data_IF_969673901798
#
_entry.id   IF_969673901798
#
_cell.length_a   1.000
_cell.length_b   1.000
_cell.length_c   1.000
_cell.angle_alpha   90.00
_cell.angle_beta   90.00
_cell.angle_gamma   90.00
#
_symmetry.space_group_name_H-M   'P 1'
#
loop_
_entity.id
_entity.type
_entity.pdbx_description
1 polymer ?
#
# COMPACT_ATOMS: atom_id res chain seq x y z
N UNK A 1 -16.97 -42.17 14.92
CA UNK A 1 -18.02 -42.49 15.00
C UNK A 1 -18.64 -42.31 13.11
N UNK A 2 -18.66 -43.25 12.21
CA UNK A 2 -18.71 -43.54 11.32
C UNK A 2 -20.53 -43.76 11.41
N UNK A 3 -21.21 -43.19 10.30
CA UNK A 3 -22.68 -44.09 10.04
C UNK A 3 -22.88 -43.02 8.12
N UNK A 4 -22.97 -44.02 7.45
CA UNK A 4 -23.05 -43.86 5.88
C UNK A 4 -24.46 -43.20 5.50
N UNK A 5 -24.17 -42.86 4.07
CA UNK A 5 -25.02 -43.53 2.34
C UNK A 5 -26.43 -43.72 2.62
N UNK A 6 -27.44 -42.67 2.08
CA UNK A 6 -28.77 -42.98 1.44
C UNK A 6 -28.49 -42.28 0.11
N UNK A 7 -28.46 -43.67 -0.91
CA UNK A 7 -28.92 -43.63 -1.92
C UNK A 7 -30.88 -43.38 -2.68
N UNK A 8 -31.35 -42.89 -3.49
CA UNK A 8 -32.44 -42.50 -3.87
C UNK A 8 -32.76 -42.03 -4.94
N UNK A 9 -32.58 -42.79 -6.41
CA UNK A 9 -32.94 -41.95 -7.29
C UNK A 9 -34.64 -42.19 -7.77
N UNK A 10 -34.97 -41.14 -8.85
CA UNK A 10 -36.25 -41.27 -9.30
C UNK A 10 -36.25 -40.51 -10.40
N UNK A 11 -36.02 -41.19 -11.84
CA UNK A 11 -36.24 -41.27 -13.18
C UNK A 11 -37.72 -40.45 -13.25
N UNK A 12 -38.04 -39.33 -13.87
CA UNK A 12 -39.01 -38.95 -14.53
C UNK A 12 -39.01 -38.85 -15.90
N UNK A 13 -38.99 -39.56 -17.36
CA UNK A 13 -39.44 -39.39 -18.82
C UNK A 13 -40.59 -38.72 -19.10
N UNK A 14 -40.63 -37.23 -19.71
CA UNK A 14 -41.11 -36.17 -20.40
C UNK A 14 -41.27 -36.29 -22.14
N UNK A 15 -42.48 -36.90 -22.53
CA UNK A 15 -42.42 -36.89 -24.35
C UNK A 15 -42.72 -35.75 -24.85
N UNK A 16 -42.08 -35.58 -26.18
CA UNK A 16 -42.74 -35.06 -27.05
C UNK A 16 -44.06 -34.96 -27.22
N UNK A 17 -44.86 -33.62 -27.74
CA UNK A 17 -45.90 -33.83 -28.72
C UNK A 17 -45.60 -33.01 -29.43
N UNK A 18 -46.01 -32.69 -31.01
CA UNK A 18 -46.12 -32.09 -32.02
C UNK A 18 -47.63 -31.82 -32.25
N UNK A 19 -47.65 -30.38 -32.67
CA UNK A 19 -48.64 -29.92 -33.76
C UNK A 19 -48.52 -28.91 -34.66
N UNK A 20 -49.25 -29.14 -35.80
CA UNK A 20 -48.82 -28.30 -37.25
C UNK A 20 -49.50 -27.08 -37.35
N UNK A 21 -48.66 -26.05 -38.20
CA UNK A 21 -49.10 -25.61 -39.11
C UNK A 21 -49.93 -23.98 -38.84
N UNK A 22 -48.42 -23.14 -39.28
CA UNK A 22 -49.04 -21.81 -39.93
C UNK A 22 -48.04 -21.30 -40.91
N UNK A 23 -48.25 -21.21 -42.08
CA UNK A 23 -47.56 -20.69 -43.52
C UNK A 23 -47.58 -18.80 -43.40
N UNK A 24 -46.02 -19.06 -42.92
CA UNK A 24 -45.76 -17.51 -44.01
C UNK A 24 -45.06 -17.47 -44.93
N UNK A 25 -45.22 -16.56 -45.49
CA UNK A 25 -44.89 -16.59 -47.35
C UNK A 25 -43.64 -15.76 -47.22
N UNK A 26 -42.71 -16.38 -47.85
CA UNK A 26 -41.40 -15.74 -48.21
C UNK A 26 -41.12 -14.66 -49.10
N UNK A 27 -40.75 -13.27 -48.93
CA UNK A 27 -40.37 -12.46 -49.78
C UNK A 27 -38.81 -12.31 -49.38
N UNK A 28 -38.36 -12.59 -50.31
CA UNK A 28 -36.80 -12.43 -50.46
C UNK A 28 -36.46 -11.04 -50.63
N UNK A 29 -35.53 -10.76 -49.85
CA UNK A 29 -34.76 -9.23 -50.38
C UNK A 29 -33.11 -9.79 -50.35
N UNK A 30 -32.49 -9.66 -51.23
CA UNK A 30 -31.24 -10.02 -51.97
C UNK A 30 -30.55 -8.90 -51.00
N UNK A 31 -30.15 -9.42 -49.90
CA UNK A 31 -28.85 -8.23 -49.50
C UNK A 31 -27.67 -8.59 -49.97
N UNK A 32 -27.03 -7.94 -50.64
CA UNK A 32 -25.81 -7.89 -51.28
C UNK A 32 -24.34 -8.38 -50.46
N UNK A 33 -23.61 -9.40 -50.49
CA UNK A 33 -22.20 -9.94 -50.39
C UNK A 33 -21.60 -8.99 -49.75
N UNK A 34 -21.59 -7.58 -49.82
CA UNK A 34 -20.59 -6.53 -49.18
C UNK A 34 -20.64 -5.76 -48.51
N UNK A 35 -21.97 -5.78 -47.58
CA UNK A 35 -22.59 -5.28 -46.07
C UNK A 35 -21.55 -6.20 -44.88
N UNK A 36 -21.84 -7.53 -45.18
CA UNK A 36 -21.14 -8.60 -43.92
C UNK A 36 -19.83 -8.06 -44.04
N UNK A 37 -18.97 -7.87 -44.57
CA UNK A 37 -17.69 -7.70 -44.73
C UNK A 37 -17.14 -6.00 -43.90
N UNK A 38 -17.89 -5.33 -44.40
CA UNK A 38 -17.89 -3.83 -43.23
C UNK A 38 -17.89 -4.03 -41.92
N UNK A 39 -19.31 -4.94 -41.95
CA UNK A 39 -19.46 -4.96 -40.02
C UNK A 39 -18.54 -5.91 -39.33
N UNK A 40 -18.08 -7.18 -39.76
CA UNK A 40 -16.96 -7.72 -39.44
C UNK A 40 -16.02 -7.44 -39.18
N UNK A 41 -15.13 -6.17 -40.20
CA UNK A 41 -14.20 -5.24 -40.50
C UNK A 41 -14.17 -4.33 -39.08
N UNK A 42 -15.37 -3.73 -39.31
CA UNK A 42 -15.74 -2.97 -37.86
C UNK A 42 -15.93 -3.52 -36.45
N UNK A 43 -16.20 -4.90 -36.37
CA UNK A 43 -16.40 -5.61 -35.12
C UNK A 43 -15.14 -5.81 -35.04
N UNK A 44 -13.87 -6.30 -35.79
CA UNK A 44 -12.78 -6.40 -35.46
C UNK A 44 -11.87 -5.13 -34.88
N UNK A 45 -12.23 -3.75 -35.31
CA UNK A 45 -11.61 -2.37 -35.03
C UNK A 45 -12.44 -2.26 -33.28
N UNK A 46 -13.63 -2.64 -33.00
CA UNK A 46 -13.86 -1.92 -31.99
C UNK A 46 -13.51 -3.92 -30.73
N UNK A 47 -12.93 -4.75 -31.21
CA UNK A 47 -12.27 -6.17 -30.46
C UNK A 47 -11.38 -5.85 -30.05
N UNK A 48 -10.22 -5.07 -30.64
CA UNK A 48 -8.83 -4.64 -30.15
C UNK A 48 -8.87 -4.04 -28.94
N UNK A 49 -9.36 -4.18 -27.62
CA UNK A 49 -8.69 -3.84 -26.72
C UNK A 49 -7.12 -4.62 -26.85
N UNK A 50 -5.94 -3.79 -27.44
CA UNK A 50 -4.70 -4.01 -26.87
C UNK A 50 -5.09 -4.23 -25.69
N UNK A 51 -4.45 -5.79 -25.25
CA UNK A 51 -3.97 -5.87 -23.46
C UNK A 51 -2.88 -5.25 -23.77
N UNK A 52 -2.82 -3.95 -23.29
CA UNK A 52 -1.85 -2.91 -22.86
C UNK A 52 -0.88 -3.68 -21.97
N UNK A 53 0.26 -4.53 -22.08
CA UNK A 53 1.01 -5.00 -21.36
C UNK A 53 1.39 -4.54 -19.93
N UNK A 54 1.22 -4.73 -18.43
CA UNK A 54 1.17 -4.11 -17.74
C UNK A 54 2.22 -3.43 -17.22
N UNK A 55 2.81 -2.64 -18.18
CA UNK A 55 4.23 -2.10 -18.44
C UNK A 55 5.06 -2.26 -16.65
N UNK A 56 4.51 -1.98 -15.59
CA UNK A 56 5.40 -2.21 -14.35
C UNK A 56 5.12 -3.65 -13.48
N UNK A 57 4.12 -4.18 -13.94
CA UNK A 57 3.87 -6.00 -13.37
C UNK A 57 5.42 -6.54 -13.16
N UNK A 58 6.12 -6.34 -14.17
CA UNK A 58 6.87 -7.26 -14.00
C UNK A 58 8.19 -6.21 -12.92
N UNK A 59 8.58 -5.43 -12.74
CA UNK A 59 8.77 -4.80 -11.40
C UNK A 59 8.29 -5.04 -10.72
N UNK A 60 7.05 -5.19 -10.52
CA UNK A 60 6.19 -5.21 -8.76
C UNK A 60 6.64 -6.63 -8.48
N UNK A 61 6.75 -7.82 -9.55
CA UNK A 61 6.43 -9.20 -9.08
C UNK A 61 7.98 -9.09 -8.55
N UNK A 62 9.35 -8.32 -9.48
CA UNK A 62 10.43 -8.43 -9.04
C UNK A 62 10.39 -7.53 -7.81
N UNK A 63 10.22 -6.99 -6.99
CA UNK A 63 9.86 -6.00 -5.74
C UNK A 63 9.23 -7.37 -4.73
N UNK A 64 7.99 -8.13 -5.13
CA UNK A 64 7.75 -9.21 -4.09
C UNK A 64 8.89 -9.78 -3.98
N UNK A 65 9.64 -10.83 -5.00
CA UNK A 65 10.41 -11.47 -4.99
C UNK A 65 11.75 -10.99 -3.60
N UNK A 66 12.23 -9.57 -4.34
CA UNK A 66 13.38 -8.79 -3.13
C UNK A 66 13.15 -8.81 -2.33
N UNK A 67 11.81 -8.10 -1.52
CA UNK A 67 11.21 -7.97 -0.70
C UNK A 67 10.97 -9.50 0.26
N UNK A 68 10.92 -10.21 -0.11
CA UNK A 68 11.12 -11.72 0.42
C UNK A 68 12.39 -12.29 1.17
N UNK A 69 12.95 -12.03 -0.08
CA UNK A 69 14.75 -12.31 0.15
C UNK A 69 14.87 -11.28 1.34
N UNK A 70 14.75 -9.97 1.40
CA UNK A 70 15.03 -8.94 2.61
C UNK A 70 14.89 -9.55 3.39
N UNK A 71 13.27 -9.81 3.82
CA UNK A 71 12.66 -10.10 5.29
C UNK A 71 13.39 -11.57 5.76
N UNK A 72 13.54 -12.56 5.11
CA UNK A 72 14.29 -13.43 5.39
C UNK A 72 15.69 -12.98 5.77
N UNK A 73 16.36 -11.96 5.34
CA UNK A 73 17.77 -11.34 6.60
C UNK A 73 17.54 -10.55 6.97
N UNK A 74 16.46 -9.82 7.15
CA UNK A 74 15.80 -9.26 8.90
C UNK A 74 15.51 -10.48 9.95
N UNK A 75 14.49 -11.38 9.59
CA UNK A 75 14.66 -12.22 10.25
C UNK A 75 15.35 -13.66 10.57
N UNK A 76 16.47 -13.95 9.88
CA UNK A 76 17.99 -14.12 10.59
C UNK A 76 19.04 -13.56 11.23
N UNK A 77 18.51 -12.23 11.08
CA UNK A 77 19.56 -11.48 12.26
C UNK A 77 18.66 -10.87 13.49
N UNK A 78 17.25 -10.99 13.98
CA UNK A 78 16.48 -11.18 14.53
C UNK A 78 16.84 -11.86 15.63
N UNK A 79 17.87 -13.09 15.43
CA UNK A 79 17.96 -14.36 16.40
C UNK A 79 19.66 -14.05 16.84
N UNK A 80 20.14 -12.96 16.34
CA UNK A 80 21.39 -12.53 16.37
C UNK A 80 22.00 -11.54 17.26
N UNK A 81 23.21 -11.43 17.60
CA UNK A 81 23.28 -10.51 18.25
C UNK A 81 23.03 -8.73 17.62
N UNK A 82 22.52 -7.82 18.12
CA UNK A 82 22.46 -6.81 16.96
C UNK A 82 23.61 -5.52 17.42
N UNK A 83 24.46 -5.22 16.58
CA UNK A 83 24.94 -3.89 17.00
C UNK A 83 24.57 -2.81 16.68
N UNK A 84 23.94 -2.41 17.35
CA UNK A 84 23.18 -1.11 17.54
C UNK A 84 24.28 0.27 17.23
N UNK A 85 23.84 1.51 16.03
CA UNK A 85 24.26 2.40 16.13
C UNK A 85 22.53 3.71 15.99
N UNK A 86 23.27 4.75 16.46
CA UNK A 86 22.37 5.98 16.12
C UNK A 86 22.82 7.13 15.25
N UNK A 87 21.74 7.49 14.96
CA UNK A 87 21.34 8.23 13.98
C UNK A 87 21.19 9.86 14.28
N UNK A 88 19.94 10.64 14.09
CA UNK A 88 19.46 11.62 14.37
C UNK A 88 19.66 12.28 15.83
N UNK A 89 18.96 11.49 16.75
CA UNK A 89 19.09 11.47 17.91
C UNK A 89 18.85 9.88 19.10
N UNK A 90 18.68 9.84 19.94
CA UNK A 90 18.89 8.80 21.07
C UNK A 90 17.73 7.72 20.80
N UNK A 91 16.73 7.89 19.95
CA UNK A 91 15.66 7.13 19.47
C UNK A 91 15.58 6.59 18.48
N UNK A 92 16.57 7.52 17.44
CA UNK A 92 16.92 7.12 15.94
C UNK A 92 17.87 6.36 15.76
N UNK A 93 17.94 5.06 15.57
CA UNK A 93 18.30 3.88 15.68
C UNK A 93 18.81 3.08 14.33
N UNK A 94 19.70 2.83 14.09
CA UNK A 94 20.39 1.83 12.54
C UNK A 94 21.06 0.90 13.18
N UNK A 95 20.91 -0.08 12.10
CA UNK A 95 21.67 -1.61 12.52
C UNK A 95 22.75 -2.30 11.16
N UNK A 96 23.67 -2.65 11.16
CA UNK A 96 24.25 -3.07 10.33
C UNK A 96 23.34 -4.26 9.27
N UNK A 97 22.43 -4.21 9.53
CA UNK A 97 21.36 -5.03 8.73
C UNK A 97 20.11 -4.23 7.79
N UNK A 98 20.28 -3.19 8.43
CA UNK A 98 19.49 -2.57 7.64
C UNK A 98 20.02 -1.36 6.56
N UNK A 99 21.19 -1.28 7.05
CA UNK A 99 22.43 -0.73 5.71
C UNK A 99 22.85 -1.82 4.27
N UNK A 100 23.11 -3.27 4.81
CA UNK A 100 23.20 -4.27 4.51
C UNK A 100 21.70 -5.32 3.05
N UNK A 101 20.66 -4.84 4.14
CA UNK A 101 19.29 -5.03 3.61
C UNK A 101 19.09 -3.98 2.16
N UNK A 102 19.45 -2.73 2.36
CA UNK A 102 19.49 -1.49 1.38
C UNK A 102 20.40 -1.70 0.47
N UNK A 103 21.63 -2.07 0.45
CA UNK A 103 22.74 -2.42 -0.35
C UNK A 103 22.24 -3.25 -1.64
N UNK A 104 21.56 -4.69 -0.82
CA UNK A 104 21.00 -5.68 -1.43
C UNK A 104 20.05 -5.40 -2.29
N UNK A 105 19.19 -4.75 -2.03
CA UNK A 105 17.97 -4.28 -2.09
C UNK A 105 18.35 -3.19 -3.89
N UNK A 106 18.92 -2.63 -3.63
CA UNK A 106 19.59 -1.38 -4.61
C UNK A 106 20.25 -2.07 -5.42
N UNK A 107 21.69 -2.67 -5.16
CA UNK A 107 22.49 -3.68 -6.19
C UNK A 107 21.19 -4.21 -7.24
N UNK A 108 20.71 -5.07 -6.37
CA UNK A 108 19.67 -6.05 -7.39
C UNK A 108 18.40 -5.48 -8.23
N UNK A 109 17.98 -4.34 -7.51
CA UNK A 109 17.36 -3.41 -8.93
C UNK A 109 17.90 -2.98 -9.75
N UNK A 110 19.06 -2.18 -9.61
CA UNK A 110 20.06 -1.54 -10.54
C UNK A 110 20.89 -2.56 -11.38
N UNK A 111 21.14 -3.34 -11.17
CA UNK A 111 21.54 -4.19 -12.25
C UNK A 111 20.49 -4.70 -12.66
N UNK A 112 19.18 -5.16 -12.55
CA UNK A 112 17.63 -5.32 -13.68
C UNK A 112 17.55 -4.01 -14.50
N UNK A 113 17.56 -2.97 -13.69
CA UNK A 113 17.12 -1.78 -14.07
C UNK A 113 17.90 -0.62 -14.19
N UNK A 114 18.79 -0.52 -14.95
CA UNK A 114 20.08 0.60 -14.35
C UNK A 114 19.68 2.07 -14.47
N UNK A 115 18.52 2.32 -15.33
CA UNK A 115 18.06 3.31 -15.51
C UNK A 115 16.96 3.95 -14.55
N UNK A 116 16.55 3.23 -13.70
CA UNK A 116 15.97 3.81 -12.68
C UNK A 116 16.30 4.67 -11.26
N UNK A 117 15.88 5.29 -10.85
CA UNK A 117 16.17 6.03 -9.74
C UNK A 117 15.96 5.16 -8.54
N UNK A 118 16.78 6.00 -7.14
CA UNK A 118 16.45 5.15 -5.58
C UNK A 118 16.64 6.58 -5.10
N UNK A 119 15.41 6.41 -4.18
CA UNK A 119 15.33 7.04 -2.75
C UNK A 119 15.05 6.07 -1.67
N UNK A 120 16.17 5.95 -1.07
CA UNK A 120 16.50 5.20 -0.15
C UNK A 120 16.96 5.56 1.54
N UNK A 121 16.22 5.30 2.97
CA UNK A 121 16.69 5.75 4.02
C UNK A 121 17.90 5.83 4.29
N UNK A 122 18.97 4.77 4.00
CA UNK A 122 20.37 4.53 4.35
C UNK A 122 21.12 5.29 3.36
N UNK A 123 20.34 5.10 2.07
CA UNK A 123 21.59 6.24 1.49
C UNK A 123 21.05 7.63 1.40
N UNK A 124 20.20 8.26 2.34
CA UNK A 124 20.20 9.45 2.17
C UNK A 124 20.97 10.24 3.53
N UNK A 125 20.52 9.06 4.64
CA UNK A 125 21.42 9.22 5.95
C UNK A 125 22.58 9.46 5.17
N UNK A 126 23.73 8.75 4.23
CA UNK A 126 24.92 8.42 3.66
C UNK A 126 25.26 9.20 2.78
N UNK A 127 23.69 10.82 2.42
CA UNK A 127 24.57 12.08 1.91
C UNK A 127 23.84 12.16 0.56
N UNK A 128 22.90 10.38 0.15
CA UNK A 128 22.47 10.90 -1.11
C UNK A 128 21.28 11.54 -1.19
N UNK A 129 20.57 12.39 -2.72
CA UNK A 129 19.25 13.13 -2.60
C UNK A 129 18.13 12.67 -2.50
N UNK A 130 17.02 13.04 -1.43
CA UNK A 130 15.45 12.82 -2.02
C UNK A 130 14.70 13.13 -2.62
N UNK A 131 15.45 13.64 -4.34
CA UNK A 131 14.49 14.56 -4.53
C UNK A 131 13.78 13.35 -5.63
N UNK A 132 12.23 13.44 -5.78
CA UNK A 132 11.18 12.90 -6.66
C UNK A 132 11.58 13.45 -8.20
N UNK A 133 11.83 12.55 -9.10
CA UNK A 133 11.81 12.77 -10.47
C UNK A 133 10.95 12.34 -11.47
N UNK A 134 10.42 12.51 -12.56
CA UNK A 134 9.18 11.85 -13.31
C UNK A 134 10.09 10.40 -13.58
N UNK A 135 11.31 9.85 -13.87
CA UNK A 135 11.68 9.02 -13.79
C UNK A 135 11.42 7.66 -13.13
N UNK A 136 11.16 6.75 -13.28
CA UNK A 136 10.75 5.61 -12.17
C UNK A 136 11.86 5.53 -11.40
N UNK A 137 10.98 5.43 -10.32
CA UNK A 137 12.31 5.78 -9.06
C UNK A 137 11.55 4.86 -7.97
N UNK A 138 12.58 4.46 -7.04
CA UNK A 138 12.12 3.17 -6.10
C UNK A 138 12.48 3.37 -4.88
N UNK A 139 11.51 3.54 -4.32
CA UNK A 139 11.47 4.31 -2.56
C UNK A 139 11.43 3.29 -2.00
N UNK A 140 12.64 3.25 -0.79
CA UNK A 140 12.95 2.14 -0.25
C UNK A 140 12.66 2.53 1.51
N UNK A 141 12.32 1.32 1.89
CA UNK A 141 12.58 1.26 3.32
C UNK A 141 13.42 -0.13 3.73
N UNK A 142 14.64 -0.15 4.09
CA UNK A 142 14.96 -1.54 4.03
C UNK A 142 14.35 -1.93 5.38
N UNK A 143 14.11 -1.75 6.56
CA UNK A 143 13.38 -1.99 7.57
C UNK A 143 12.75 -0.77 8.50
N UNK A 144 11.77 -0.88 8.09
CA UNK A 144 10.80 -0.05 9.19
C UNK A 144 10.39 -0.87 10.15
N UNK A 145 10.55 0.28 11.39
CA UNK A 145 10.38 -0.51 12.55
C UNK A 145 11.83 -0.48 13.12
N UNK A 146 12.93 0.26 12.72
CA UNK A 146 14.57 -0.52 13.34
C UNK A 146 14.85 -0.34 14.75
N UNK A 147 13.68 0.45 15.67
CA UNK A 147 13.70 -0.10 17.11
C UNK A 147 13.14 -1.04 17.36
N UNK A 148 11.77 -1.42 16.63
CA UNK A 148 10.99 -2.54 16.86
C UNK A 148 12.39 -3.96 16.72
N UNK A 149 13.31 -3.70 15.34
CA UNK A 149 14.05 -4.83 15.28
C UNK A 149 15.02 -4.94 16.61
N UNK A 150 15.42 -3.76 17.10
CA UNK A 150 16.42 -3.93 17.81
C UNK A 150 15.83 -4.26 19.48
N UNK A 151 14.25 -4.10 19.68
CA UNK A 151 13.92 -4.67 20.95
C UNK A 151 13.61 -5.94 20.05
N UNK A 152 13.51 -6.48 19.31
CA UNK A 152 12.46 -7.75 18.90
C UNK A 152 11.51 -7.99 19.10
N UNK A 153 10.46 -6.85 18.99
CA UNK A 153 8.97 -6.15 18.61
C UNK A 153 8.75 -6.80 17.49
N UNK A 154 7.96 -7.50 17.37
CA UNK A 154 6.94 -8.72 15.97
C UNK A 154 6.52 -7.50 15.28
N UNK A 155 7.09 -6.53 15.07
CA UNK A 155 6.24 -5.38 13.72
C UNK A 155 7.81 -5.04 13.10
N UNK A 156 8.10 -5.44 12.49
CA UNK A 156 9.06 -4.55 11.36
C UNK A 156 8.81 -5.39 10.20
N UNK A 157 9.13 -4.23 9.11
CA UNK A 157 8.83 -4.14 7.44
C UNK A 157 9.98 -3.84 6.71
N UNK A 158 9.90 -4.79 5.47
CA UNK A 158 10.33 -3.93 4.31
C UNK A 158 9.34 -3.22 3.02
N UNK A 159 9.80 -2.02 3.40
CA UNK A 159 8.97 -1.00 2.16
C UNK A 159 9.80 -1.26 1.04
N UNK A 160 8.67 -0.85 -0.04
CA UNK A 160 9.32 -0.71 -1.71
C UNK A 160 8.13 0.09 -2.29
N UNK A 161 8.37 0.95 -2.48
CA UNK A 161 7.56 1.84 -3.51
C UNK A 161 8.40 2.04 -4.52
N UNK A 162 7.12 2.44 -5.81
CA UNK A 162 7.63 2.35 -6.73
C UNK A 162 7.01 3.73 -7.47
N UNK A 163 7.30 4.76 -7.66
CA UNK A 163 7.05 5.85 -8.69
C UNK A 163 7.48 6.15 -10.08
N UNK A 164 6.16 6.33 -10.85
CA UNK A 164 6.60 6.92 -12.06
C UNK A 164 5.70 8.37 -12.27
N UNK A 165 6.45 9.60 -13.09
CA UNK A 165 6.28 11.01 -12.55
C UNK A 165 5.55 11.52 -11.93
N UNK A 166 6.57 11.09 -10.78
CA UNK A 166 6.08 11.38 -9.35
C UNK A 166 4.59 10.81 -8.54
N UNK A 167 4.20 9.95 -9.24
CA UNK A 167 2.68 9.19 -8.78
C UNK A 167 3.31 7.47 -8.63
N UNK A 168 2.95 7.30 -7.35
CA UNK A 168 3.23 5.76 -6.85
C UNK A 168 2.46 4.58 -7.56
N UNK A 169 2.97 3.96 -8.44
CA UNK A 169 2.39 3.18 -9.62
C UNK A 169 2.52 1.48 -8.43
N UNK A 170 3.06 1.21 -7.67
CA UNK A 170 2.94 0.26 -7.34
C UNK A 170 3.76 0.33 -5.74
N UNK A 171 2.98 -0.64 -4.45
CA UNK A 171 3.60 -0.81 -3.47
C UNK A 171 3.55 -2.37 -2.75
N UNK A 172 4.81 -2.51 -1.84
CA UNK A 172 4.98 -3.92 -1.85
C UNK A 172 5.76 -3.28 -0.12
N UNK A 173 4.89 -3.92 0.93
CA UNK A 173 4.97 -4.00 2.56
C UNK A 173 5.04 -5.16 2.78
N UNK A 174 6.17 -5.89 3.26
CA UNK A 174 6.51 -7.36 4.05
C UNK A 174 6.84 -7.10 5.11
N UNK A 175 5.87 -7.15 6.11
CA UNK A 175 5.78 -7.60 7.79
C UNK A 175 6.87 -8.88 7.98
N UNK A 176 7.59 -8.78 8.32
CA UNK A 176 8.95 -10.10 8.21
C UNK A 176 8.63 -11.08 9.19
N UNK A 177 8.13 -10.37 10.24
CA UNK A 177 8.03 -11.48 12.02
C UNK A 177 6.62 -12.21 11.18
N UNK A 178 5.49 -11.76 10.80
CA UNK A 178 4.33 -11.57 10.80
C UNK A 178 4.25 -12.95 9.37
N UNK A 179 5.01 -12.82 8.50
CA UNK A 179 5.18 -13.53 6.77
C UNK A 179 3.83 -12.88 6.49
N UNK A 180 3.62 -11.61 6.40
CA UNK A 180 2.32 -11.05 5.78
C UNK A 180 2.98 -10.07 4.84
N UNK A 181 3.09 -10.45 3.12
CA UNK A 181 3.08 -9.44 2.52
C UNK A 181 2.09 -9.03 1.46
N UNK A 182 2.24 -7.82 2.20
CA UNK A 182 1.17 -6.81 1.37
C UNK A 182 1.65 -6.47 -0.13
N UNK A 183 0.64 -5.58 -0.75
CA UNK A 183 0.95 -5.72 -1.70
C UNK A 183 -0.24 -4.63 -2.23
N UNK A 184 0.01 -3.25 -3.48
CA UNK A 184 -1.07 -2.96 -3.98
C UNK A 184 -0.02 -2.42 -5.02
N UNK A 185 -1.14 -2.44 -6.73
CA UNK A 185 -1.33 -1.57 -7.76
C UNK A 185 -2.27 -1.15 -8.20
N UNK A 186 -1.49 0.14 -8.95
CA UNK A 186 -2.61 0.93 -9.47
C UNK A 186 -3.58 0.35 -10.61
N UNK A 187 -5.00 0.39 -9.75
CA UNK A 187 -6.33 0.21 -10.92
C UNK A 187 -5.96 -1.57 -10.68
N UNK A 188 -5.41 -2.48 -10.11
CA UNK A 188 -5.67 -3.84 -9.61
C UNK A 188 -6.35 -4.53 -8.09
N UNK A 189 -6.06 -3.30 -7.35
CA UNK A 189 -6.59 -3.65 -6.09
C UNK A 189 -5.13 -3.69 -5.05
N UNK A 190 -5.63 -4.03 -3.86
CA UNK A 190 -4.73 -4.30 -2.63
C UNK A 190 -4.56 -5.69 -1.98
N UNK A 191 -3.41 -6.60 -1.73
CA UNK A 191 -3.62 -7.72 -1.64
C UNK A 191 -2.59 -8.10 -0.31
N UNK A 192 -3.14 -9.16 1.01
CA UNK A 192 -2.35 -9.53 1.74
C UNK A 192 -2.32 -11.01 1.67
N UNK A 193 -0.86 -11.65 1.01
CA UNK A 193 -0.69 -12.96 1.18
C UNK A 193 -1.70 -13.67 -0.18
N UNK A 194 -1.97 -12.79 -1.18
CA UNK A 194 -3.06 -13.05 -2.38
C UNK A 194 -4.46 -12.85 -1.90
N UNK A 195 -4.96 -12.73 -0.47
CA UNK A 195 -6.05 -12.21 -0.16
C UNK A 195 -6.74 -10.52 -0.12
N UNK A 196 -7.32 -10.32 -0.99
CA UNK A 196 -7.60 -9.21 -1.30
C UNK A 196 -8.40 -8.45 0.46
N UNK A 197 -7.60 -6.67 0.23
CA UNK A 197 -7.93 -5.95 1.27
C UNK A 197 -9.18 -5.56 0.69
N UNK A 198 -9.96 -4.46 2.00
CA UNK A 198 -10.35 -3.85 1.91
C UNK A 198 -10.97 -2.88 3.25
N UNK A 199 -10.48 -1.69 3.44
CA UNK A 199 -10.78 -0.41 4.30
C UNK A 199 -11.78 -0.89 4.81
N UNK A 200 -12.28 -0.58 6.36
CA UNK A 200 -13.51 -0.68 7.21
C UNK A 200 -14.68 -0.15 6.81
N UNK A 201 -14.51 1.38 6.02
CA UNK A 201 -15.08 2.32 5.18
C UNK A 201 -16.19 2.94 6.94
N UNK A 202 -15.87 3.31 7.97
CA UNK A 202 -15.72 3.66 8.85
C UNK A 202 -16.29 5.58 8.49
N UNK A 203 -17.45 5.94 9.33
CA UNK A 203 -17.31 7.07 8.80
C UNK A 203 -18.11 8.17 10.47
N UNK A 204 -18.06 7.50 11.23
CA UNK A 204 -18.24 8.15 12.35
C UNK A 204 -17.17 8.23 13.47
N UNK A 205 -16.67 9.13 13.52
CA UNK A 205 -15.36 9.55 14.29
C UNK A 205 -14.96 8.94 15.75
N UNK A 206 -16.42 8.99 16.34
CA UNK A 206 -16.85 8.43 17.74
C UNK A 206 -16.62 7.20 18.00
N UNK A 207 -16.44 6.05 16.67
CA UNK A 207 -16.54 4.81 16.62
C UNK A 207 -15.51 4.26 15.76
N UNK A 208 -14.40 5.09 16.14
CA UNK A 208 -12.78 4.93 15.20
C UNK A 208 -12.00 4.10 15.97
N UNK A 209 -11.07 3.22 15.35
CA UNK A 209 -9.96 2.93 16.16
C UNK A 209 -8.80 3.71 15.17
N UNK A 210 -7.98 4.45 15.92
CA UNK A 210 -7.11 5.38 15.29
C UNK A 210 -5.66 4.36 15.77
N UNK A 211 -4.49 4.45 14.48
CA UNK A 211 -3.24 4.59 14.81
C UNK A 211 -2.20 5.89 14.52
N UNK A 212 -1.40 5.68 15.38
CA UNK A 212 0.04 7.11 15.12
C UNK A 212 1.02 6.36 15.97
N UNK A 213 2.51 7.13 16.17
CA UNK A 213 3.05 7.09 16.74
C UNK A 213 4.19 8.19 17.81
N UNK A 214 4.67 7.89 18.31
CA UNK A 214 5.47 9.31 19.25
C UNK A 214 6.43 9.97 18.28
N UNK A 215 7.19 9.47 17.42
CA UNK A 215 7.67 10.34 16.31
C UNK A 215 9.26 9.75 16.69
N UNK A 216 10.38 10.38 16.43
CA UNK A 216 11.69 9.87 16.87
C UNK A 216 12.14 11.01 17.23
N UNK A 217 11.65 12.26 17.48
CA UNK A 217 11.96 13.60 17.61
C UNK A 217 11.81 13.53 19.64
N UNK A 218 13.15 13.86 20.35
CA UNK A 218 13.01 13.94 21.67
C UNK A 218 13.04 15.42 22.14
N UNK A 219 12.73 16.57 21.45
CA UNK A 219 12.48 18.18 21.27
C UNK A 219 11.38 18.08 22.43
N UNK A 220 11.34 18.79 23.82
CA UNK A 220 9.94 18.68 24.65
C UNK A 220 8.67 18.92 23.79
N UNK A 221 9.03 20.47 23.31
CA UNK A 221 8.21 21.26 22.20
C UNK A 221 7.63 20.13 21.50
N UNK A 222 8.29 19.31 20.38
CA UNK A 222 7.33 18.45 19.76
C UNK A 222 6.98 17.59 20.26
N UNK A 223 7.07 16.61 21.76
CA UNK A 223 6.82 16.23 21.93
C UNK A 223 5.20 16.72 22.74
N UNK A 224 4.94 17.58 23.43
CA UNK A 224 3.86 18.09 24.10
C UNK A 224 3.05 18.54 22.43
N UNK A 225 3.33 18.99 21.34
CA UNK A 225 2.27 18.88 20.37
C UNK A 225 1.79 17.75 19.81
N UNK A 226 2.81 16.75 19.58
CA UNK A 226 2.01 15.21 19.38
C UNK A 226 1.27 14.75 20.51
N UNK A 227 1.48 14.77 21.70
CA UNK A 227 0.87 14.34 22.79
C UNK A 227 -0.64 15.09 22.88
N UNK A 228 -0.36 16.37 22.48
CA UNK A 228 -1.68 17.17 23.17
C UNK A 228 -2.69 17.06 21.40
N UNK A 229 -1.90 16.49 20.52
CA UNK A 229 -2.73 15.90 19.12
C UNK A 229 -3.61 14.35 19.71
N UNK A 230 -3.03 14.14 20.21
CA UNK A 230 -3.56 12.80 20.56
C UNK A 230 -4.77 13.00 21.32
N UNK A 231 -4.09 13.17 22.92
CA UNK A 231 -5.44 13.86 23.41
C UNK A 231 -7.18 14.78 23.11
N UNK A 232 -6.45 15.50 21.82
CA UNK A 232 -7.43 16.16 21.05
C UNK A 232 -8.97 14.83 20.67
N UNK A 233 -7.81 14.19 19.69
CA UNK A 233 -8.73 12.86 19.09
C UNK A 233 -9.36 11.96 20.15
N UNK A 234 -8.59 11.64 21.21
CA UNK A 234 -9.18 10.90 22.69
C UNK A 234 -10.38 11.80 23.01
N UNK A 235 -10.01 12.41 23.02
CA UNK A 235 -11.47 13.63 23.40
C UNK A 235 -12.60 13.57 22.61
N UNK A 236 -12.67 13.34 21.26
CA UNK A 236 -13.96 13.61 20.51
C UNK A 236 -14.73 11.91 21.13
N UNK A 237 -14.24 11.80 22.19
CA UNK A 237 -14.05 9.99 22.56
C UNK A 237 -13.84 9.03 21.28
N UNK A 238 -12.63 9.03 20.72
CA UNK A 238 -12.60 8.16 19.53
C UNK A 238 -12.77 6.51 20.40
N UNK A 239 -13.04 5.38 19.88
CA UNK A 239 -12.34 3.67 20.88
C UNK A 239 -11.00 3.97 21.26
N UNK A 240 -10.36 4.57 20.26
CA UNK A 240 -8.94 4.17 20.99
C UNK A 240 -8.08 4.81 20.16
N UNK A 241 -6.44 4.72 20.47
CA UNK A 241 -5.45 4.70 19.75
C UNK A 241 -4.22 3.37 19.94
N UNK A 242 -3.56 2.81 18.92
CA UNK A 242 -2.62 1.83 18.71
C UNK A 242 -1.50 2.35 17.96
N UNK A 243 -0.17 2.01 18.48
CA UNK A 243 1.13 2.17 17.62
C UNK A 243 1.46 0.71 17.89
N UNK A 244 2.19 0.73 16.52
CA UNK A 244 2.83 -0.82 16.69
C UNK A 244 4.47 -0.75 16.34
N UNK A 245 4.51 0.83 16.28
CA UNK A 245 6.13 0.85 16.28
C UNK A 245 6.84 0.99 14.61
N UNK A 246 6.01 1.26 13.49
CA UNK A 246 6.04 1.11 11.79
C UNK A 246 5.35 1.84 11.40
N UNK A 247 5.04 2.67 10.59
CA UNK A 247 5.03 3.54 9.77
C UNK A 247 3.70 2.55 8.62
N UNK A 248 4.58 1.89 8.54
CA UNK A 248 4.53 0.93 7.02
C UNK A 248 2.92 0.24 7.47
N UNK A 249 3.23 -0.95 8.07
CA UNK A 249 2.82 -1.64 9.20
C UNK A 249 1.25 -0.93 9.73
N UNK A 250 1.64 -0.01 10.24
CA UNK A 250 0.35 1.09 10.76
C UNK A 250 -0.87 1.27 9.89
N UNK A 251 -0.34 1.47 8.32
CA UNK A 251 -0.91 1.81 7.34
C UNK A 251 -1.19 0.84 6.72
N UNK A 252 -0.80 -0.60 6.70
CA UNK A 252 -0.92 -1.77 5.98
C UNK A 252 -2.30 -1.97 6.89
N UNK A 253 -2.53 -1.77 8.40
CA UNK A 253 -3.78 -2.63 9.51
C UNK A 253 -4.66 -1.87 8.76
N UNK A 254 -4.51 -0.11 8.32
CA UNK A 254 -5.82 0.45 8.18
C UNK A 254 -6.64 -0.09 6.62
N UNK A 255 -5.67 -0.62 5.96
CA UNK A 255 -5.86 -1.27 4.53
C UNK A 255 -6.94 -2.35 4.02
N UNK A 256 -6.40 -3.18 5.98
CA UNK A 256 -6.69 -4.57 6.11
C UNK A 256 -8.77 -3.93 6.54
N UNK A 257 -8.62 -2.81 7.09
CA UNK A 257 -9.96 -2.72 7.99
C UNK A 257 -9.90 -2.69 9.43
N UNK A 258 -9.13 -3.50 9.86
CA UNK A 258 -7.95 -3.69 11.17
C UNK A 258 -8.59 -2.37 12.01
N UNK A 259 -7.91 -0.97 11.99
CA UNK A 259 -7.78 -0.06 11.86
C UNK A 259 -8.96 0.98 11.01
N UNK A 260 -9.10 2.44 11.35
CA UNK A 260 -10.19 3.04 10.83
C UNK A 260 -9.34 4.04 10.19
N UNK A 261 -7.72 4.63 10.82
CA UNK A 261 -7.17 5.52 10.15
C UNK A 261 -6.28 5.56 11.20
N UNK A 262 -4.68 5.75 10.35
CA UNK A 262 -3.64 6.18 10.58
C UNK A 262 -2.99 7.93 10.57
N UNK A 263 -2.26 8.29 11.07
CA UNK A 263 -1.88 9.79 11.24
C UNK A 263 -0.45 9.82 11.33
N UNK A 264 0.48 10.56 10.75
CA UNK A 264 1.51 11.13 11.64
C UNK A 264 2.53 12.06 10.60
N UNK A 265 2.87 12.86 11.72
CA UNK A 265 3.87 14.17 11.03
C UNK A 265 5.41 13.70 11.71
N UNK A 266 6.09 13.80 10.54
CA UNK A 266 8.05 13.08 11.02
C UNK A 266 8.38 12.24 10.31
N UNK A 267 7.85 11.23 9.49
CA UNK A 267 7.71 10.45 8.76
C UNK A 267 8.43 11.07 7.40
N UNK A 268 8.59 10.17 6.49
CA UNK A 268 9.75 10.32 5.70
C UNK A 268 8.57 9.31 4.10
N UNK A 269 9.19 10.07 2.75
CA UNK A 269 8.43 9.14 1.68
C UNK A 269 9.05 7.94 1.54
N UNK A 270 9.61 6.89 1.96
CA UNK A 270 10.22 5.64 2.26
C UNK A 270 9.01 4.98 3.14
N UNK A 271 8.64 5.67 4.05
CA UNK A 271 7.74 5.13 5.25
C UNK A 271 6.36 4.93 4.64
N UNK A 272 6.18 5.73 3.48
CA UNK A 272 4.43 6.07 3.03
C UNK A 272 4.15 5.54 1.64
N UNK A 273 5.46 5.33 0.70
CA UNK A 273 5.34 5.65 -0.54
C UNK A 273 4.70 4.03 -0.81
N UNK A 274 4.84 3.08 -0.14
CA UNK A 274 4.56 1.57 -0.73
C UNK A 274 2.76 1.69 0.29
N UNK A 275 2.82 1.77 0.95
CA UNK A 275 1.45 1.83 1.72
C UNK A 275 0.65 2.76 1.32
N UNK A 276 0.85 3.98 0.94
CA UNK A 276 -0.09 4.96 0.25
C UNK A 276 -0.90 4.08 -1.02
N UNK A 277 -0.30 3.49 -1.86
CA UNK A 277 -0.96 2.59 -2.87
C UNK A 277 -1.47 1.53 -2.55
N UNK A 278 -1.30 0.65 -1.55
CA UNK A 278 -2.08 -0.14 -0.78
C UNK A 278 -3.08 0.13 -0.04
N UNK A 279 -3.34 1.53 0.81
CA UNK A 279 -4.55 2.16 0.94
C UNK A 279 -5.31 2.60 0.80
N UNK A 280 -4.84 3.18 -0.70
CA UNK A 280 -6.30 3.62 -2.13
C UNK A 280 -6.54 2.46 -2.78
N UNK A 281 -5.88 1.65 -3.16
CA UNK A 281 -6.27 0.00 -3.75
C UNK A 281 -7.44 -0.80 -2.88
N UNK A 282 -7.04 -0.59 -1.29
CA UNK A 282 -7.87 -1.23 -0.86
C UNK A 282 -9.02 0.24 -0.32
N UNK A 283 -9.13 0.62 -1.12
CA UNK A 283 -10.79 2.24 -1.05
C UNK A 283 -10.35 2.40 -0.11
N UNK A 284 -9.67 3.00 0.84
CA UNK A 284 -8.82 3.51 1.28
C UNK A 284 -8.72 5.18 0.97
N UNK A 285 -8.31 6.13 1.42
CA UNK A 285 -7.63 7.49 1.36
C UNK A 285 -6.59 8.31 1.81
N UNK A 286 -5.86 8.69 1.50
CA UNK A 286 -4.35 9.46 2.08
C UNK A 286 -4.29 10.79 1.46
N UNK A 287 -4.38 11.81 2.37
CA UNK A 287 -4.19 13.12 2.42
C UNK A 287 -2.98 13.47 3.54
N UNK A 288 -2.95 15.05 3.18
CA UNK A 288 -1.89 15.61 4.37
C UNK A 288 -2.69 15.92 5.69
N UNK A 289 -2.02 15.89 6.63
CA UNK A 289 -2.37 16.40 7.65
C UNK A 289 -2.79 17.72 8.20
N UNK A 290 -2.79 18.54 6.87
CA UNK A 290 -3.50 19.99 6.91
C UNK A 290 -5.20 19.67 6.48
N UNK A 291 -5.28 18.35 5.87
CA UNK A 291 -6.61 17.85 4.84
C UNK A 291 -6.77 18.27 3.29
N UNK A 292 -5.25 18.82 2.97
CA UNK A 292 -5.01 18.76 1.24
C UNK A 292 -4.71 17.27 0.86
N UNK A 293 -4.35 17.93 0.04
CA UNK A 293 -3.55 17.27 -1.26
C UNK A 293 -2.51 15.96 -0.64
N UNK A 294 -2.73 14.74 -0.62
CA UNK A 294 -1.43 13.75 -0.26
C UNK A 294 0.05 14.43 -0.98
N UNK A 295 0.99 15.09 -0.10
CA UNK A 295 2.43 15.11 -0.80
C UNK A 295 2.79 14.21 -0.49
N UNK A 296 3.62 13.17 -0.83
CA UNK A 296 4.98 12.21 -0.28
C UNK A 296 5.89 12.56 -0.11
N UNK A 297 6.19 14.09 0.13
CA UNK A 297 7.60 14.72 0.27
C UNK A 297 7.27 15.40 1.16
N UNK A 298 6.23 15.69 2.14
CA UNK A 298 5.99 16.62 2.84
C UNK A 298 6.23 16.34 4.73
N UNK A 299 6.77 15.22 4.50
CA UNK A 299 6.75 14.13 5.94
C UNK A 299 5.62 14.07 6.71
N UNK A 300 4.42 14.40 6.45
CA UNK A 300 2.97 14.27 6.79
C UNK A 300 2.08 13.23 6.30
N UNK A 301 1.17 12.77 7.20
CA UNK A 301 0.10 11.87 6.36
C UNK A 301 -0.89 11.82 6.82
N UNK A 302 -2.33 11.37 6.46
CA UNK A 302 -3.24 10.79 7.22
C UNK A 302 -3.59 9.70 6.08
N UNK A 303 -3.61 8.64 6.56
CA UNK A 303 -4.17 6.95 6.00
C UNK A 303 -5.14 6.64 6.74
N UNK A 304 -6.95 6.88 5.90
CA UNK A 304 -7.60 6.85 6.64
C UNK A 304 -8.82 5.84 5.88
N UNK A 305 -9.72 4.92 6.25
CA UNK A 305 -10.47 4.06 5.44
C UNK A 305 -11.62 4.65 4.89
N UNK A 306 -11.71 6.16 5.24
CA UNK A 306 -12.77 7.22 4.34
C UNK A 306 -12.59 8.36 4.36
N UNK A 307 -12.84 9.24 4.05
CA UNK A 307 -12.99 10.90 3.40
C UNK A 307 -13.32 11.58 4.75
N UNK A 308 -14.83 10.84 5.53
CA UNK A 308 -15.29 11.28 6.65
C UNK A 308 -14.00 11.44 7.83
N UNK A 309 -13.68 10.66 8.08
CA UNK A 309 -12.31 10.14 9.08
C UNK A 309 -11.18 10.79 8.60
N UNK A 310 -10.84 11.08 8.08
CA UNK A 310 -9.02 11.81 7.65
C UNK A 310 -9.48 13.28 7.80
N UNK A 311 -10.79 13.94 7.67
CA UNK A 311 -10.87 15.04 7.41
C UNK A 311 -11.19 15.91 8.73
N UNK A 312 -11.92 15.32 9.46
CA UNK A 312 -12.25 14.80 10.40
C UNK A 312 -10.77 15.12 11.61
N UNK A 313 -10.15 14.18 11.07
CA UNK A 313 -8.87 13.80 12.57
C UNK A 313 -7.99 15.03 11.84
N UNK A 314 -7.74 15.64 10.22
CA UNK A 314 -7.12 16.72 9.72
C UNK A 314 -7.30 18.48 10.87
N UNK A 315 -8.81 17.96 11.08
CA UNK A 315 -9.32 19.28 11.86
C UNK A 315 -8.77 19.35 13.20
N UNK A 316 -8.55 18.49 13.98
CA UNK A 316 -8.00 18.17 15.12
C UNK A 316 -5.93 18.56 15.38
N UNK A 317 -5.72 18.23 14.81
CA UNK A 317 -3.75 18.47 14.68
C UNK A 317 -3.64 19.35 14.35
N UNK A 318 -2.34 19.85 14.91
CA UNK A 318 -1.55 21.13 15.56
C UNK A 318 -0.84 20.50 14.47
N UNK A 319 -0.16 21.53 13.33
CA UNK A 319 0.83 20.90 12.46
C UNK A 319 2.48 21.33 13.28
N UNK A 320 2.76 20.22 12.96
CA UNK A 320 3.97 20.31 14.07
C UNK A 320 5.28 20.77 12.48
N UNK A 321 6.11 21.96 12.56
CA UNK A 321 7.08 22.61 12.06
C UNK A 321 8.13 21.24 11.75
N UNK A 322 8.29 20.90 10.28
CA UNK A 322 9.28 19.90 9.94
C UNK A 322 9.87 20.19 8.79
N UNK A 323 11.33 19.69 8.47
CA UNK A 323 11.75 19.51 6.72
C UNK A 323 11.10 18.52 6.01
N UNK A 324 10.62 19.15 4.71
CA UNK A 324 10.76 18.56 3.90
C UNK A 324 11.87 17.33 3.16
N UNK A 325 11.21 16.27 3.04
CA UNK A 325 12.64 15.75 2.14
C UNK A 325 13.11 15.87 1.08
N UNK A 326 12.16 16.83 0.30
CA UNK A 326 12.77 17.18 -0.77
C UNK A 326 13.53 19.00 -0.41
N UNK A 327 14.15 19.32 0.97
CA UNK A 327 14.22 20.17 0.90
C UNK A 327 13.79 21.64 0.60
N UNK A 328 12.15 21.92 -0.07
CA UNK A 328 11.52 22.77 0.01
C UNK A 328 10.89 23.32 0.97
N UNK A 329 10.89 24.81 1.33
CA UNK A 329 9.96 25.02 2.30
C UNK A 329 8.62 25.14 1.95
N UNK A 330 8.02 24.78 2.71
CA UNK A 330 6.17 25.16 3.18
C UNK A 330 6.19 25.89 2.81
N UNK A 331 5.56 26.80 1.42
CA UNK A 331 5.02 28.79 1.54
C UNK A 331 3.70 28.32 2.17
#
# INVERSE_FOLDING_TARGET
>A
MIIPYGCGSVAQTGSLRTTPGSAFIAEGRTETSATRCTEFLLYLSHSAQVIMEDQWQESMDFAILIARKAGSVVCAALKEDVSIMVKSSPADLVTATDQKVEEMLISSIKEKYPSHSFIGEESVAAGAGSTLTDNPTWIIDPIDGTTNFVHRFPFVAVSIGFAVNKQVEFGVVYSCVEDKMYTGRKGKGAFCNGQKLQVSGQKDITKSMIITELGSNRNPEVIKMVLSNMERLLCIPIHGIRAVGTAAVNMCLVATGGADAYYEMGIHCWDMAAASVIITEAGGVVLDATGGAFDLMSCRVIAASSRDIAERIAKELQIIPLERDDGKNTN
#
